data_IF_126594298323
#
_entry.id   IF_126594298323
#
_cell.length_a   1.000
_cell.length_b   1.000
_cell.length_c   1.000
_cell.angle_alpha   90.00
_cell.angle_beta   90.00
_cell.angle_gamma   90.00
#
_symmetry.space_group_name_H-M   'P 1'
#
loop_
_entity.id
_entity.type
_entity.pdbx_description
1 polymer ?
#
# COMPACT_ATOMS: atom_id res chain seq x y z
N UNK A 1 -2.67 -28.65 -0.36
CA UNK A 1 -3.83 -29.29 0.08
C UNK A 1 -5.19 -29.12 -0.41
N UNK A 2 -4.89 -28.73 -1.65
CA UNK A 2 -6.84 -28.18 -1.86
C UNK A 2 -7.43 -29.64 -2.68
N UNK A 3 -6.82 -30.44 -3.18
CA UNK A 3 -7.00 -31.59 -3.87
C UNK A 3 -7.72 -33.18 -2.89
N UNK A 4 -6.75 -32.91 -1.90
CA UNK A 4 -7.21 -33.96 -0.44
C UNK A 4 -8.57 -32.97 -0.06
N UNK A 5 -8.48 -31.91 0.83
CA UNK A 5 -9.37 -31.45 0.86
C UNK A 5 -10.85 -31.39 0.41
N UNK A 6 -10.73 -30.35 -1.12
CA UNK A 6 -11.89 -30.12 -1.34
C UNK A 6 -12.33 -31.04 -2.55
N UNK A 7 -11.56 -31.78 -3.18
CA UNK A 7 -11.97 -32.62 -4.44
C UNK A 7 -12.15 -34.06 -3.26
N UNK A 8 -11.23 -34.53 -2.54
CA UNK A 8 -11.88 -36.11 -2.16
C UNK A 8 -13.07 -35.94 -1.21
N UNK A 9 -12.25 -34.98 0.06
CA UNK A 9 -13.32 -35.25 1.16
C UNK A 9 -14.57 -34.02 0.91
N UNK A 10 -14.69 -32.83 -0.16
CA UNK A 10 -15.59 -32.23 -0.42
C UNK A 10 -15.98 -31.04 0.73
N UNK A 11 -14.34 -31.12 1.31
CA UNK A 11 -14.69 -29.35 2.34
C UNK A 11 -14.78 -30.24 3.70
N UNK A 12 -15.23 -31.30 4.03
CA UNK A 12 -15.48 -32.33 5.49
C UNK A 12 -13.99 -32.49 6.44
N UNK A 13 -13.55 -31.68 6.45
CA UNK A 13 -12.14 -31.52 7.13
C UNK A 13 -12.71 -31.28 8.74
N UNK A 14 -12.39 -32.64 9.69
CA UNK A 14 -12.56 -32.69 10.98
C UNK A 14 -11.51 -31.54 11.83
N UNK A 15 -10.80 -30.67 10.99
CA UNK A 15 -9.92 -29.46 11.68
C UNK A 15 -10.03 -28.09 10.84
N UNK A 16 -10.03 -27.07 11.72
CA UNK A 16 -10.07 -25.59 10.97
C UNK A 16 -8.66 -24.94 10.72
N UNK A 17 -7.46 -24.94 9.63
CA UNK A 17 -6.43 -24.13 9.85
C UNK A 17 -6.67 -22.31 10.04
N UNK A 18 -5.76 -22.00 11.18
CA UNK A 18 -6.40 -20.84 11.44
C UNK A 18 -4.95 -19.94 11.30
N UNK A 19 -4.88 -18.68 10.35
CA UNK A 19 -3.81 -17.89 10.81
C UNK A 19 -3.84 -17.20 12.27
N UNK A 20 -2.45 -17.04 12.78
CA UNK A 20 -1.50 -16.51 13.69
C UNK A 20 -1.28 -15.18 13.96
N UNK A 21 -1.20 -14.17 12.74
CA UNK A 21 -0.49 -13.24 12.42
C UNK A 21 -1.58 -12.39 11.37
N UNK A 22 -1.59 -10.88 12.03
CA UNK A 22 -2.01 -9.86 10.97
C UNK A 22 -0.87 -10.01 10.20
N UNK A 23 -1.39 -9.77 8.67
CA UNK A 23 -0.52 -9.09 7.78
C UNK A 23 0.54 -7.83 7.93
N UNK A 24 0.28 -6.92 8.43
CA UNK A 24 1.40 -6.08 8.66
C UNK A 24 2.54 -6.43 9.49
N UNK A 25 2.38 -7.78 10.21
CA UNK A 25 3.26 -8.63 10.84
C UNK A 25 4.16 -9.30 10.62
N UNK A 26 3.57 -9.72 9.54
CA UNK A 26 4.61 -10.67 8.28
C UNK A 26 5.51 -9.55 7.54
N UNK A 27 5.89 -8.56 7.56
CA UNK A 27 7.29 -7.87 6.65
C UNK A 27 8.60 -8.11 7.76
N UNK A 28 9.28 -8.53 7.13
CA UNK A 28 10.68 -8.62 7.81
C UNK A 28 11.76 -7.35 7.28
N UNK A 29 12.36 -7.26 8.55
CA UNK A 29 13.54 -6.11 8.27
C UNK A 29 14.11 -6.23 6.59
N UNK A 30 14.41 -4.82 6.23
CA UNK A 30 15.24 -4.56 5.12
C UNK A 30 16.43 -5.42 4.75
N UNK A 31 16.70 -5.69 6.11
CA UNK A 31 18.40 -5.93 5.67
C UNK A 31 18.84 -7.73 5.97
N UNK A 32 17.04 -8.20 6.43
CA UNK A 32 17.13 -9.40 6.09
C UNK A 32 16.68 -10.02 4.85
N UNK A 33 16.23 -9.20 3.77
CA UNK A 33 15.88 -9.67 2.51
C UNK A 33 16.61 -8.79 1.49
N UNK A 34 16.24 -10.03 0.23
CA UNK A 34 17.50 -9.28 -1.13
C UNK A 34 16.37 -8.36 -1.89
N UNK A 35 16.65 -7.13 -2.21
CA UNK A 35 15.98 -6.55 -3.16
C UNK A 35 15.73 -7.37 -4.20
N UNK A 36 14.72 -6.90 -4.81
CA UNK A 36 13.89 -7.74 -6.34
C UNK A 36 14.23 -6.32 -7.29
N UNK A 37 15.05 -7.07 -8.45
CA UNK A 37 15.10 -5.81 -9.17
C UNK A 37 14.07 -6.27 -10.32
N UNK A 38 12.69 -5.33 -10.50
CA UNK A 38 11.68 -5.36 -11.43
C UNK A 38 12.28 -5.10 -12.59
N UNK A 39 12.11 -5.23 -14.14
CA UNK A 39 12.53 -4.96 -14.97
C UNK A 39 11.78 -3.11 -15.14
N UNK A 40 11.88 -2.41 -16.14
CA UNK A 40 11.35 -1.01 -16.69
C UNK A 40 10.55 -1.37 -17.19
N UNK A 41 9.25 -0.70 -17.50
CA UNK A 41 7.88 -0.80 -17.68
C UNK A 41 8.73 -0.15 -19.45
N UNK A 42 8.01 -1.31 -20.50
CA UNK A 42 7.85 -1.23 -22.12
C UNK A 42 6.76 -0.44 -22.74
N UNK A 43 6.34 0.41 -22.29
CA UNK A 43 4.84 1.06 -22.64
C UNK A 43 4.38 0.54 -23.21
N UNK A 44 4.08 -0.75 -23.35
CA UNK A 44 3.59 -1.29 -24.29
C UNK A 44 2.17 -2.94 -23.46
N UNK A 45 3.21 -3.43 -23.29
CA UNK A 45 2.45 -4.43 -22.00
C UNK A 45 2.71 -4.37 -20.51
N UNK A 46 3.66 -3.35 -20.11
CA UNK A 46 3.99 -2.86 -18.99
C UNK A 46 3.89 -1.56 -18.97
N UNK A 47 3.73 -0.33 -17.56
CA UNK A 47 3.68 0.26 -17.74
C UNK A 47 3.91 1.11 -16.62
N UNK A 48 4.06 2.58 -16.30
CA UNK A 48 4.49 3.04 -14.96
C UNK A 48 3.53 3.24 -13.90
N UNK A 49 3.77 3.41 -13.07
CA UNK A 49 2.55 3.62 -11.82
C UNK A 49 1.39 4.65 -12.15
N UNK A 50 2.18 6.20 -12.38
CA UNK A 50 1.44 7.44 -13.04
C UNK A 50 0.66 6.90 -13.91
N UNK A 51 0.84 6.32 -14.99
CA UNK A 51 0.38 6.27 -16.20
C UNK A 51 -1.40 5.28 -15.92
N UNK A 52 -0.84 4.38 -15.09
CA UNK A 52 -2.26 3.48 -14.27
C UNK A 52 -2.58 4.33 -13.52
N UNK A 53 -2.32 5.24 -12.47
CA UNK A 53 -3.07 6.20 -11.85
C UNK A 53 -4.33 7.25 -12.63
N UNK A 54 -3.63 7.66 -14.06
CA UNK A 54 -3.73 8.35 -14.98
C UNK A 54 -5.22 7.72 -15.36
N UNK A 55 -5.61 6.56 -15.71
CA UNK A 55 -6.46 5.85 -16.42
C UNK A 55 -7.57 5.44 -15.56
N UNK A 56 -7.12 5.51 -14.16
CA UNK A 56 -8.19 4.90 -13.09
C UNK A 56 -9.28 6.19 -12.70
N UNK A 57 -8.63 7.21 -13.83
CA UNK A 57 -9.75 8.67 -13.39
C UNK A 57 -10.13 9.15 -12.30
N UNK A 58 -9.06 8.61 -11.26
CA UNK A 58 -8.95 8.62 -9.66
C UNK A 58 -8.77 10.29 -9.24
N UNK A 59 -9.50 11.27 -8.75
CA UNK A 59 -9.34 12.57 -8.48
C UNK A 59 -10.03 13.12 -7.23
N UNK A 60 -9.42 14.52 -6.21
CA UNK A 60 -9.79 14.71 -5.23
C UNK A 60 -9.61 16.36 -5.51
N UNK A 61 -10.57 16.88 -4.61
CA UNK A 61 -10.24 18.30 -4.13
C UNK A 61 -9.14 18.42 -3.69
N UNK A 62 -8.38 19.49 -4.29
CA UNK A 62 -6.84 19.78 -3.75
C UNK A 62 -6.77 20.07 -2.41
N UNK A 63 -8.04 21.06 -1.76
CA UNK A 63 -7.91 21.70 -0.87
C UNK A 63 -8.73 21.14 0.58
N UNK A 64 -8.72 19.74 0.07
CA UNK A 64 -9.80 19.03 1.22
C UNK A 64 -8.83 18.55 2.26
N UNK A 65 -8.85 18.17 3.66
CA UNK A 65 -7.81 17.41 4.35
C UNK A 65 -7.05 15.98 4.20
N UNK A 66 -6.38 15.62 4.18
CA UNK A 66 -5.74 13.99 4.16
C UNK A 66 -6.14 14.03 4.57
N UNK A 67 -7.28 12.15 4.21
CA UNK A 67 -7.76 10.96 4.50
C UNK A 67 -7.16 10.20 4.92
N UNK A 68 -5.77 10.91 4.53
CA UNK A 68 -4.66 9.35 5.27
C UNK A 68 -3.75 9.47 5.90
N UNK A 69 -4.86 9.95 6.96
CA UNK A 69 -3.21 9.92 8.04
C UNK A 69 -2.62 9.47 8.99
N UNK A 70 -2.12 9.95 10.21
CA UNK A 70 -0.74 9.68 10.96
C UNK A 70 -1.38 9.34 12.25
N UNK A 71 -1.14 8.28 12.89
CA UNK A 71 -1.04 8.32 14.29
C UNK A 71 0.10 8.56 14.89
N UNK A 72 1.29 8.77 14.42
CA UNK A 72 2.78 9.08 14.81
C UNK A 72 3.36 9.99 13.55
N UNK A 73 3.80 11.56 12.99
CA UNK A 73 4.40 11.60 11.68
C UNK A 73 5.85 11.35 11.66
N UNK A 74 6.36 10.87 12.93
CA UNK A 74 7.90 10.27 12.74
C UNK A 74 8.21 9.06 12.46
N UNK A 75 7.26 8.06 12.83
CA UNK A 75 7.15 6.82 12.09
C UNK A 75 7.44 5.85 10.87
N UNK A 76 7.27 7.06 9.87
CA UNK A 76 7.37 6.80 8.24
C UNK A 76 8.76 6.58 8.06
N UNK A 77 9.40 7.68 8.97
CA UNK A 77 11.07 7.96 8.40
C UNK A 77 11.59 7.27 10.10
N UNK A 78 11.31 7.18 10.84
CA UNK A 78 12.20 6.59 12.11
C UNK A 78 11.72 5.30 12.47
N UNK A 79 10.97 4.53 12.07
CA UNK A 79 10.71 2.97 11.62
C UNK A 79 10.40 2.13 10.17
N UNK A 80 9.41 2.75 9.54
CA UNK A 80 9.28 2.01 8.25
C UNK A 80 10.48 2.57 6.99
N UNK A 81 11.14 3.58 6.91
CA UNK A 81 12.40 3.85 6.43
C UNK A 81 13.42 3.17 6.72
N UNK A 82 13.63 3.64 7.91
CA UNK A 82 14.86 2.92 8.53
C UNK A 82 14.84 1.46 8.84
N UNK A 83 13.86 0.55 8.97
CA UNK A 83 14.17 -0.82 9.57
C UNK A 83 13.32 -1.69 8.40
N UNK A 84 12.50 -1.29 7.41
CA UNK A 84 12.04 -1.65 6.27
C UNK A 84 11.71 -1.35 5.09
N UNK A 85 12.72 -0.52 5.02
CA UNK A 85 13.35 0.65 3.59
C UNK A 85 11.88 1.03 2.81
N UNK A 86 10.60 1.64 3.74
CA UNK A 86 9.70 2.63 3.37
C UNK A 86 8.73 1.77 2.33
N UNK A 87 8.14 0.61 2.94
CA UNK A 87 7.36 -0.31 2.17
C UNK A 87 6.53 0.15 1.70
N UNK A 88 5.86 1.42 2.25
CA UNK A 88 4.32 2.02 1.51
C UNK A 88 4.58 2.80 0.36
N UNK A 89 6.00 3.37 -0.05
CA UNK A 89 6.22 3.58 -1.50
C UNK A 89 5.66 2.14 -2.41
N UNK A 90 6.13 1.00 -1.98
CA UNK A 90 6.10 0.35 -2.75
C UNK A 90 4.51 -0.54 -2.77
N UNK A 91 3.99 -0.87 -1.87
CA UNK A 91 2.34 -1.82 -1.66
C UNK A 91 1.70 -0.80 -1.71
N UNK A 92 1.58 0.75 -2.00
CA UNK A 92 0.97 1.16 -2.61
C UNK A 92 0.75 1.40 -4.32
N UNK A 93 -0.56 0.89 -4.51
CA UNK A 93 -0.69 0.61 -6.30
C UNK A 93 -0.68 1.83 -6.44
N UNK A 94 -1.11 3.06 -5.88
CA UNK A 94 -1.34 4.44 -6.73
C UNK A 94 0.15 5.67 -6.30
N UNK A 95 1.05 5.42 -5.75
CA UNK A 95 2.16 6.16 -5.65
C UNK A 95 1.71 7.57 -4.74
N UNK A 96 0.94 7.37 -3.62
CA UNK A 96 0.78 8.17 -2.55
C UNK A 96 1.47 8.74 -2.04
N UNK A 97 2.41 7.62 -1.60
CA UNK A 97 3.67 7.61 -0.16
C UNK A 97 4.69 7.94 -0.91
N UNK A 98 6.06 8.79 -1.02
CA UNK A 98 6.89 8.89 -1.58
C UNK A 98 7.77 9.76 -0.90
N UNK A 99 9.19 9.20 0.05
CA UNK A 99 9.77 9.76 0.95
C UNK A 99 10.91 10.91 0.44
N UNK A 100 11.00 11.92 0.11
CA UNK A 100 11.75 13.28 0.23
C UNK A 100 12.45 13.48 0.41
N UNK A 101 13.21 14.34 0.46
CA UNK A 101 14.47 15.36 0.86
C UNK A 101 13.91 17.06 1.66
N UNK A 102 14.20 16.92 2.40
CA UNK A 102 14.32 18.54 3.02
C UNK A 102 14.97 19.57 2.58
N UNK A 103 14.72 20.67 2.45
CA UNK A 103 16.24 21.59 2.45
C UNK A 103 17.36 21.58 3.54
N UNK A 104 17.71 20.91 4.67
CA UNK A 104 18.11 19.96 5.38
C UNK A 104 18.33 18.94 5.14
N UNK A 105 18.54 18.43 4.08
CA UNK A 105 18.87 17.15 3.77
C UNK A 105 18.17 15.65 4.56
N UNK A 106 16.98 16.33 5.26
CA UNK A 106 16.01 14.96 5.80
C UNK A 106 15.53 14.61 5.53
N UNK A 107 15.24 13.47 5.54
CA UNK A 107 13.99 12.62 5.29
C UNK A 107 12.94 13.03 5.90
N UNK A 108 11.81 13.32 4.80
CA UNK A 108 10.09 13.28 5.57
C UNK A 108 9.30 12.52 4.42
N UNK A 109 8.10 12.16 4.42
CA UNK A 109 6.97 11.18 3.96
C UNK A 109 6.09 12.63 3.22
N UNK A 110 6.31 12.37 1.73
CA UNK A 110 5.07 13.23 1.40
C UNK A 110 4.01 12.02 1.39
N UNK A 111 2.73 13.31 1.33
CA UNK A 111 1.59 12.18 1.18
C UNK A 111 0.60 12.37 -0.05
N UNK A 112 0.84 12.10 -1.07
CA UNK A 112 0.19 12.82 -2.37
C UNK A 112 -1.17 12.04 -2.84
N UNK A 113 -2.50 12.83 -1.58
CA UNK A 113 -3.57 12.05 -1.53
C UNK A 113 -4.48 12.08 -2.33
N UNK A 114 -4.03 12.75 -3.31
CA UNK A 114 -5.37 13.32 -4.74
C UNK A 114 -5.11 11.50 -5.75
N UNK A 115 -4.11 11.06 -5.58
CA UNK A 115 -3.89 9.78 -6.74
C UNK A 115 -4.73 8.72 -5.51
N UNK A 116 -5.12 8.65 -4.42
CA UNK A 116 -5.60 7.48 -3.80
C UNK A 116 -6.89 7.00 -4.20
N UNK A 117 -6.68 5.48 -4.32
CA UNK A 117 -7.69 4.86 -5.08
C UNK A 117 -8.76 3.92 -4.33
N UNK A 118 -8.30 4.67 -3.08
CA UNK A 118 -9.00 3.98 -2.09
C UNK A 118 -9.20 2.71 -1.64
N UNK A 119 -8.20 2.07 -2.17
CA UNK A 119 -7.74 0.25 -1.79
C UNK A 119 -7.22 -0.51 -0.30
N UNK A 120 -7.53 0.88 0.93
CA UNK A 120 -7.08 0.22 1.81
C UNK A 120 -5.75 -0.48 2.24
N UNK A 121 -4.85 -0.90 1.67
CA UNK A 121 -3.55 -1.76 1.52
C UNK A 121 -2.62 -0.78 2.25
N UNK A 122 -2.90 0.38 2.36
CA UNK A 122 -1.73 1.01 3.43
C UNK A 122 -2.10 0.91 4.86
N UNK A 123 -3.78 1.52 4.80
CA UNK A 123 -4.33 0.93 6.50
C UNK A 123 -4.06 -0.86 7.07
N UNK A 124 -4.01 -2.24 6.04
CA UNK A 124 -3.88 -2.92 6.49
C UNK A 124 -2.40 -3.33 6.51
N UNK A 125 -1.59 -2.70 5.69
CA UNK A 125 0.05 -3.66 5.65
C UNK A 125 0.58 -2.27 5.89
N UNK A 126 1.08 -1.19 6.37
CA UNK A 126 1.75 -0.76 7.08
C UNK A 126 2.29 -1.16 8.40
N UNK A 127 3.46 -1.74 9.09
CA UNK A 127 3.92 -2.80 9.35
C UNK A 127 3.77 -2.38 11.15
N UNK A 128 3.44 -1.09 11.38
CA UNK A 128 3.63 0.08 12.51
C UNK A 128 1.67 0.14 12.90
N UNK A 129 0.66 -0.25 12.05
CA UNK A 129 -0.26 0.06 11.81
C UNK A 129 -0.99 2.00 11.72
N UNK A 130 0.24 2.42 11.93
CA UNK A 130 0.39 4.04 11.97
C UNK A 130 -0.39 4.57 10.94
N UNK A 131 -0.69 4.25 9.67
CA UNK A 131 -1.75 5.11 8.79
C UNK A 131 -3.26 4.39 9.56
N UNK A 132 -3.70 5.36 9.15
CA UNK A 132 -5.13 5.33 9.35
C UNK A 132 -5.94 6.38 8.11
N UNK A 133 -6.40 4.87 7.29
CA UNK A 133 -7.58 6.03 6.30
C UNK A 133 -8.80 5.75 6.34
N UNK A 134 -9.23 6.84 6.08
CA UNK A 134 -10.92 7.60 6.72
C UNK A 134 -11.45 8.03 5.41
N UNK A 135 -12.47 8.50 5.50
CA UNK A 135 -13.03 8.75 4.05
C UNK A 135 -12.91 9.88 3.53
N UNK A 136 -12.86 10.58 2.45
CA UNK A 136 -12.04 11.45 1.74
C UNK A 136 -13.75 12.52 1.67
N UNK A 137 -14.11 13.72 1.62
CA UNK A 137 -15.24 14.61 0.81
C UNK A 137 -15.87 13.70 -0.56
N UNK A 138 -17.05 13.69 -0.44
CA UNK A 138 -17.82 12.91 -1.35
C UNK A 138 -17.33 12.87 -2.60
N UNK A 139 -17.70 12.00 -3.68
CA UNK A 139 -17.43 12.22 -5.05
C UNK A 139 -15.47 12.44 -5.39
N UNK A 140 -14.73 12.47 -4.54
CA UNK A 140 -13.56 11.99 -4.69
C UNK A 140 -12.98 10.40 -4.92
N UNK A 141 -11.79 10.60 -5.04
CA UNK A 141 -11.65 9.09 -5.30
C UNK A 141 -11.62 7.86 -6.85
N UNK A 142 -11.38 6.88 -7.17
CA UNK A 142 -11.44 6.31 -8.78
C UNK A 142 -12.80 6.34 -9.04
N UNK A 143 -12.74 6.53 -10.40
CA UNK A 143 -14.33 6.60 -11.81
C UNK A 143 -13.96 5.08 -13.00
N UNK A 144 -14.25 4.36 -11.97
CA UNK A 144 -14.52 2.75 -12.74
C UNK A 144 -15.35 2.75 -13.43
N UNK A 145 -15.73 3.21 -14.54
CA UNK A 145 -16.90 2.86 -15.60
C UNK A 145 -17.07 1.38 -15.94
N UNK A 146 -17.25 0.61 -15.12
CA UNK A 146 -17.65 -1.52 -15.60
C UNK A 146 -16.44 -1.74 -15.24
N UNK A 147 -15.95 -1.34 -14.48
CA UNK A 147 -14.53 -2.72 -13.83
C UNK A 147 -15.07 -3.48 -12.80
#
# INVERSE_FOLDING_TARGET
>A
MTGIEQKLLGGKMPWTIHRTKADHECLKPAAQCRPIDYPKPDGKLTFDRLSSVFISNTNHEENQPIHLTLKDPGVPVGVNLAEYAGPEQRYCPAGVYEFVKNEDNTDRLQINAQNCVHCKTCDIKDPTQNIVWVVPEGGGGPNYPGM
#
